data_IF_105855673348
#
_entry.id   IF_105855673348
#
_cell.length_a   1.000
_cell.length_b   1.000
_cell.length_c   1.000
_cell.angle_alpha   90.00
_cell.angle_beta   90.00
_cell.angle_gamma   90.00
#
_symmetry.space_group_name_H-M   'P 1'
#
loop_
_entity.id
_entity.type
_entity.pdbx_description
1 polymer ?
#
# COMPACT_ATOMS: atom_id res chain seq x y z
N UNK A 1 -40.81 -60.75 -0.91
CA UNK A 1 -41.29 -60.52 0.28
C UNK A 1 -40.74 -59.17 1.23
N UNK A 2 -41.13 -58.66 1.15
CA UNK A 2 -42.71 -57.82 1.60
C UNK A 2 -42.22 -57.61 3.08
N UNK A 3 -42.01 -55.67 2.89
CA UNK A 3 -43.14 -55.36 4.03
C UNK A 3 -42.24 -54.22 4.70
N UNK A 4 -43.06 -53.17 4.30
CA UNK A 4 -43.61 -51.59 4.79
C UNK A 4 -43.38 -51.62 6.49
N UNK A 5 -43.29 -50.61 6.74
CA UNK A 5 -43.96 -49.55 7.63
C UNK A 5 -43.27 -48.50 8.30
N UNK A 6 -43.44 -47.44 8.60
CA UNK A 6 -44.21 -46.08 8.97
C UNK A 6 -42.57 -45.34 9.86
N UNK A 7 -42.91 -43.95 9.59
CA UNK A 7 -43.60 -43.05 9.47
C UNK A 7 -43.54 -42.62 11.38
N UNK A 8 -43.16 -41.10 11.03
CA UNK A 8 -43.16 -39.95 11.66
C UNK A 8 -42.32 -39.14 12.11
N UNK A 9 -42.50 -37.79 11.05
CA UNK A 9 -41.95 -36.32 11.72
C UNK A 9 -43.31 -35.95 12.71
N UNK A 10 -42.39 -34.42 13.62
CA UNK A 10 -42.10 -33.39 13.15
C UNK A 10 -41.57 -32.99 13.83
N UNK A 11 -40.49 -31.89 13.15
CA UNK A 11 -40.46 -30.53 13.49
C UNK A 11 -40.37 -30.22 15.01
N UNK A 12 -39.07 -29.16 15.10
CA UNK A 12 -39.12 -28.20 16.00
C UNK A 12 -37.70 -27.24 14.93
N UNK A 13 -37.70 -25.77 14.75
CA UNK A 13 -36.61 -25.15 14.13
C UNK A 13 -35.87 -24.12 15.50
N UNK A 14 -35.12 -24.25 15.07
CA UNK A 14 -33.86 -23.14 15.48
C UNK A 14 -33.15 -22.52 14.80
N UNK A 15 -33.45 -21.59 14.26
CA UNK A 15 -32.66 -20.54 13.12
C UNK A 15 -31.48 -20.41 14.16
N UNK A 16 -30.09 -20.73 13.96
CA UNK A 16 -28.75 -20.29 14.39
C UNK A 16 -28.68 -19.28 13.80
N UNK A 17 -28.66 -18.23 14.68
CA UNK A 17 -28.00 -16.39 13.88
C UNK A 17 -26.65 -16.70 13.85
N UNK A 18 -26.24 -16.97 12.64
CA UNK A 18 -24.76 -16.66 12.34
C UNK A 18 -24.23 -14.96 12.33
N UNK A 19 -24.07 -14.78 13.62
CA UNK A 19 -23.46 -13.33 13.82
C UNK A 19 -22.03 -12.98 13.17
N UNK A 20 -22.35 -12.58 12.49
CA UNK A 20 -21.06 -11.96 11.23
C UNK A 20 -20.76 -11.21 11.99
N UNK A 21 -19.21 -11.18 12.12
CA UNK A 21 -18.36 -9.63 12.40
C UNK A 21 -18.37 -8.63 11.75
N UNK A 22 -18.51 -7.39 12.64
CA UNK A 22 -18.77 -6.21 12.61
C UNK A 22 -17.99 -5.73 11.84
N UNK A 23 -16.82 -5.91 11.16
CA UNK A 23 -15.93 -5.57 10.47
C UNK A 23 -16.22 -5.48 8.48
N UNK A 24 -17.04 -5.93 8.16
CA UNK A 24 -17.45 -6.32 6.77
C UNK A 24 -18.19 -4.95 6.48
N UNK A 25 -19.09 -4.63 7.33
CA UNK A 25 -20.29 -3.85 7.22
C UNK A 25 -19.37 -2.06 6.64
N UNK A 26 -18.63 -2.01 7.37
CA UNK A 26 -17.31 -0.21 7.33
C UNK A 26 -17.61 0.13 6.19
N UNK A 27 -16.99 -0.87 5.01
CA UNK A 27 -16.22 -0.63 4.09
C UNK A 27 -17.40 -0.41 2.98
N UNK A 28 -18.53 -1.18 2.75
CA UNK A 28 -19.89 -0.93 2.14
C UNK A 28 -20.51 0.66 2.22
N UNK A 29 -20.08 1.73 2.84
CA UNK A 29 -20.47 2.74 3.35
C UNK A 29 -19.70 3.79 2.76
N UNK A 30 -18.50 3.34 2.27
CA UNK A 30 -17.24 4.39 1.47
C UNK A 30 -17.60 4.25 0.01
N UNK A 31 -18.05 3.27 -0.63
CA UNK A 31 -17.72 3.08 -2.14
C UNK A 31 -19.26 3.96 -2.89
N UNK A 32 -20.16 4.29 -2.00
CA UNK A 32 -21.49 5.26 -2.93
C UNK A 32 -20.92 6.89 -3.03
N UNK A 33 -19.87 7.34 -1.90
CA UNK A 33 -19.57 8.45 -2.33
C UNK A 33 -18.05 8.76 -2.81
N UNK A 34 -17.41 7.48 -3.63
CA UNK A 34 -16.24 8.08 -3.94
C UNK A 34 -16.58 7.61 -5.87
N UNK A 35 -17.42 6.83 -6.15
CA UNK A 35 -18.32 6.72 -7.21
C UNK A 35 -18.89 7.90 -8.04
N UNK A 36 -19.11 9.20 -7.55
CA UNK A 36 -19.74 10.69 -7.95
C UNK A 36 -18.36 10.86 -7.79
N UNK A 37 -17.47 10.76 -8.33
CA UNK A 37 -16.35 11.61 -8.69
C UNK A 37 -15.57 11.90 -9.49
N UNK A 38 -15.88 10.51 -10.53
CA UNK A 38 -15.77 10.49 -11.99
C UNK A 38 -16.76 11.81 -12.68
N UNK A 39 -15.87 13.35 -12.33
CA UNK A 39 -15.18 14.39 -13.16
C UNK A 39 -14.52 14.52 -14.23
N UNK A 40 -14.19 14.82 -15.28
CA UNK A 40 -13.02 14.74 -15.39
C UNK A 40 -12.53 16.90 -14.13
N UNK A 41 -11.51 16.86 -13.47
CA UNK A 41 -11.37 17.95 -12.78
C UNK A 41 -10.38 18.58 -13.29
N UNK A 42 -9.87 18.63 -14.55
CA UNK A 42 -9.03 19.45 -15.97
C UNK A 42 -9.61 20.82 -15.73
N UNK A 43 -10.73 21.29 -15.05
CA UNK A 43 -11.17 22.61 -15.14
C UNK A 43 -10.96 23.69 -13.80
N UNK A 44 -9.99 23.19 -13.31
CA UNK A 44 -9.73 23.91 -11.88
C UNK A 44 -8.44 24.57 -11.91
N UNK A 45 -7.53 24.50 -13.35
CA UNK A 45 -6.15 24.90 -12.94
C UNK A 45 -6.01 26.52 -13.73
N UNK A 46 -6.84 27.55 -13.05
CA UNK A 46 -6.19 29.21 -12.92
C UNK A 46 -7.05 29.86 -11.49
N UNK A 47 -5.97 29.99 -10.62
CA UNK A 47 -5.55 30.85 -10.13
C UNK A 47 -4.76 30.88 -8.85
N UNK A 48 -4.19 31.82 -8.26
CA UNK A 48 -3.30 32.19 -7.44
C UNK A 48 -2.39 30.67 -6.28
N UNK A 49 -2.33 29.96 -7.36
CA UNK A 49 -2.16 28.52 -6.69
C UNK A 49 -0.37 28.35 -6.26
N UNK A 50 0.43 29.43 -7.20
CA UNK A 50 1.79 29.17 -6.88
C UNK A 50 2.59 29.24 -5.22
N UNK A 51 1.88 29.26 -3.99
CA UNK A 51 2.27 29.41 -2.75
C UNK A 51 1.36 28.32 -2.34
N UNK A 52 1.01 27.44 -2.65
CA UNK A 52 0.17 26.49 -2.16
C UNK A 52 0.88 24.85 -2.12
N UNK A 53 1.94 24.68 -2.75
CA UNK A 53 3.02 23.81 -3.31
C UNK A 53 3.91 23.78 -2.19
N UNK A 54 4.18 24.20 -1.06
CA UNK A 54 4.86 24.56 -0.01
C UNK A 54 4.13 24.40 1.34
N UNK A 55 3.17 23.97 1.19
CA UNK A 55 1.95 23.16 2.17
C UNK A 55 2.29 22.14 2.89
N UNK A 56 3.28 22.21 4.41
CA UNK A 56 3.25 20.99 4.67
C UNK A 56 1.92 20.74 5.37
N UNK A 57 1.36 19.61 5.37
CA UNK A 57 -0.48 19.61 6.15
C UNK A 57 0.07 18.69 7.14
N UNK A 58 -0.45 19.33 8.21
CA UNK A 58 -0.59 18.84 9.86
C UNK A 58 -2.29 18.10 10.02
N UNK A 59 -2.61 16.72 10.16
CA UNK A 59 -3.44 16.21 10.26
C UNK A 59 -3.49 15.63 11.83
N UNK A 60 -4.87 16.06 12.75
CA UNK A 60 -4.68 15.76 14.36
C UNK A 60 -6.08 15.19 14.69
N UNK A 61 -6.00 14.29 15.34
CA UNK A 61 -7.29 13.83 16.09
C UNK A 61 -6.83 12.95 17.23
N UNK A 62 -7.30 13.33 18.65
CA UNK A 62 -6.88 12.80 19.51
C UNK A 62 -5.72 13.04 19.67
N UNK A 63 -5.38 12.10 20.53
CA UNK A 63 -3.99 11.64 20.43
C UNK A 63 -2.80 11.81 19.84
N UNK A 64 -3.67 11.38 18.62
CA UNK A 64 -2.75 11.35 16.76
C UNK A 64 -2.26 12.44 16.28
N UNK A 65 -0.98 12.72 16.08
CA UNK A 65 -1.02 13.80 14.79
C UNK A 65 -0.14 12.89 13.72
N UNK A 66 -0.15 13.57 12.41
CA UNK A 66 0.69 13.37 11.02
C UNK A 66 0.77 14.46 10.32
N UNK A 67 1.64 14.45 9.79
CA UNK A 67 2.11 15.54 8.93
C UNK A 67 2.95 14.85 7.46
N UNK A 68 2.14 15.50 6.47
CA UNK A 68 2.30 15.41 5.11
C UNK A 68 3.49 16.18 4.32
N UNK A 69 3.88 15.88 3.32
CA UNK A 69 4.65 16.32 2.64
C UNK A 69 3.99 15.71 1.31
N UNK A 70 3.17 16.59 0.72
CA UNK A 70 2.94 16.57 -0.57
C UNK A 70 3.72 16.85 -1.61
N UNK A 71 5.14 17.71 -1.93
CA UNK A 71 5.85 18.05 -2.85
C UNK A 71 6.86 17.16 -3.30
N UNK A 72 7.08 16.04 -1.32
CA UNK A 72 8.23 14.98 -1.40
C UNK A 72 7.31 14.06 -1.78
N UNK A 73 6.39 13.26 -3.23
CA UNK A 73 5.97 12.23 -3.26
C UNK A 73 4.80 12.06 -2.33
N UNK A 74 3.54 13.06 -2.11
CA UNK A 74 2.63 12.25 -1.44
C UNK A 74 3.33 12.21 -0.06
N UNK A 75 3.90 12.16 0.40
CA UNK A 75 4.55 11.38 1.85
C UNK A 75 3.96 11.67 3.20
N UNK A 76 3.94 10.82 3.81
CA UNK A 76 3.46 10.95 5.21
C UNK A 76 5.27 11.07 5.87
N UNK A 77 5.41 12.29 6.23
CA UNK A 77 6.46 12.91 7.10
C UNK A 77 6.95 12.14 8.43
N UNK A 78 5.85 11.97 9.36
CA UNK A 78 5.74 11.17 10.40
C UNK A 78 4.06 10.86 10.81
N UNK A 79 3.96 10.09 11.97
CA UNK A 79 2.85 9.85 12.22
C UNK A 79 3.03 9.53 13.97
N UNK A 80 2.83 10.47 15.18
CA UNK A 80 3.15 10.31 16.31
C UNK A 80 1.79 10.16 16.92
N UNK A 81 2.11 9.49 18.28
CA UNK A 81 0.96 9.57 19.48
C UNK A 81 1.56 10.00 20.34
N UNK A 82 1.09 11.48 20.48
CA UNK A 82 1.68 12.79 21.33
C UNK A 82 3.03 12.72 20.66
N UNK A 83 4.09 12.54 21.38
CA UNK A 83 5.35 12.63 21.37
C UNK A 83 6.79 11.42 20.99
N UNK A 84 5.55 10.09 20.46
CA UNK A 84 6.41 9.14 20.56
C UNK A 84 6.02 8.89 18.67
N UNK A 85 7.06 8.36 18.51
CA UNK A 85 6.81 8.35 16.57
C UNK A 85 6.31 6.89 16.54
N UNK A 86 5.14 7.17 15.87
CA UNK A 86 4.55 5.10 15.73
C UNK A 86 5.33 5.00 14.43
N UNK A 87 5.38 5.95 12.86
CA UNK A 87 6.04 5.35 11.79
C UNK A 87 7.19 6.56 12.15
N UNK A 88 8.29 5.69 11.20
CA UNK A 88 10.15 6.39 11.71
C UNK A 88 9.65 8.41 10.99
N UNK A 89 9.35 9.14 11.89
CA UNK A 89 9.08 10.27 11.85
C UNK A 89 10.49 11.39 11.94
N UNK A 90 10.34 12.05 10.50
CA UNK A 90 11.20 13.45 10.49
C UNK A 90 9.90 14.08 9.64
N UNK A 91 9.87 15.66 10.41
CA UNK A 91 9.26 16.43 11.08
C UNK A 91 9.15 17.06 9.37
N UNK A 92 8.23 17.36 8.62
CA UNK A 92 8.17 17.69 7.42
C UNK A 92 8.69 18.68 6.63
N UNK A 93 9.48 19.82 7.58
CA UNK A 93 10.08 20.73 7.26
C UNK A 93 11.88 20.32 7.50
N UNK A 94 11.69 19.10 7.54
CA UNK A 94 13.51 18.92 7.66
C UNK A 94 13.98 18.07 6.67
N UNK A 95 12.55 17.08 5.89
CA UNK A 95 12.66 16.45 4.65
C UNK A 95 13.48 16.71 3.49
N UNK A 96 14.52 16.00 3.42
CA UNK A 96 15.17 16.20 1.91
C UNK A 96 14.24 15.39 1.08
N UNK A 97 13.76 14.55 0.99
CA UNK A 97 13.24 13.70 -0.18
C UNK A 97 12.43 12.58 0.83
N UNK A 98 11.29 12.23 -0.41
CA UNK A 98 9.99 10.59 0.33
C UNK A 98 10.73 9.58 1.00
N UNK A 99 11.91 9.43 0.74
CA UNK A 99 12.51 8.20 1.47
C UNK A 99 13.07 8.71 2.73
N UNK A 100 13.29 9.87 3.27
CA UNK A 100 13.12 9.95 4.59
C UNK A 100 11.99 10.28 5.46
N UNK A 101 10.51 10.14 4.32
CA UNK A 101 9.90 10.03 5.73
C UNK A 101 9.05 8.84 6.01
N UNK A 102 8.18 8.82 6.70
CA UNK A 102 7.29 7.80 7.46
C UNK A 102 6.77 6.83 6.87
N UNK A 103 6.45 7.42 5.76
CA UNK A 103 5.46 6.15 4.79
C UNK A 103 5.05 7.09 3.30
N UNK A 104 5.56 6.73 2.46
CA UNK A 104 5.29 6.91 0.89
C UNK A 104 3.79 6.12 -0.16
N UNK A 105 3.38 6.77 -1.27
CA UNK A 105 2.73 5.79 -1.86
C UNK A 105 4.00 4.94 -3.21
N UNK A 106 3.68 3.85 -3.28
CA UNK A 106 4.22 3.26 -4.67
C UNK A 106 2.59 3.61 -5.18
N UNK A 107 3.39 4.09 -6.53
CA UNK A 107 2.68 3.83 -8.22
C UNK A 107 3.51 4.31 -9.21
N UNK A 108 3.59 3.47 -10.33
CA UNK A 108 2.38 2.97 -11.10
C UNK A 108 2.92 1.12 -10.22
N UNK A 109 3.63 1.21 -9.68
CA UNK A 109 4.43 -0.40 -9.20
C UNK A 109 4.88 0.05 -7.92
N UNK A 110 5.10 -1.54 -7.24
CA UNK A 110 5.80 -1.65 -6.18
C UNK A 110 7.26 -2.27 -6.34
N UNK A 111 8.46 -2.38 -5.13
CA UNK A 111 9.68 -2.74 -5.35
C UNK A 111 10.33 -2.65 -7.00
N UNK A 112 10.53 -3.66 -6.93
CA UNK A 112 11.74 -3.15 -8.04
C UNK A 112 11.20 -3.68 -9.97
N UNK A 113 11.59 -3.23 -10.82
CA UNK A 113 11.57 -3.70 -12.39
C UNK A 113 12.74 -3.97 -12.69
N UNK A 114 13.24 -5.28 -13.32
CA UNK A 114 14.86 -5.78 -12.87
C UNK A 114 15.44 -5.01 -14.29
N UNK A 115 16.18 -4.82 -13.97
CA UNK A 115 17.35 -3.64 -14.75
C UNK A 115 17.23 -2.57 -15.58
N UNK A 116 15.90 -2.30 -14.47
CA UNK A 116 15.43 -0.70 -15.03
C UNK A 116 14.58 -1.03 -17.01
N UNK A 117 13.82 -2.01 -17.11
CA UNK A 117 13.59 -2.12 -18.60
C UNK A 117 12.02 -3.12 -18.35
N UNK A 118 11.06 -2.30 -18.60
CA UNK A 118 9.70 -2.59 -18.72
C UNK A 118 9.55 -3.44 -19.66
N UNK A 119 9.02 -4.58 -19.89
CA UNK A 119 8.86 -5.39 -20.79
C UNK A 119 7.41 -5.86 -20.87
N UNK A 120 6.36 -5.33 -22.05
CA UNK A 120 5.57 -4.96 -22.13
C UNK A 120 4.35 -4.88 -23.50
N UNK A 121 3.22 -6.17 -23.84
CA UNK A 121 3.50 -6.55 -24.49
C UNK A 121 4.26 -6.94 -25.58
N UNK A 122 5.22 -7.64 -25.84
CA UNK A 122 6.33 -7.49 -26.48
C UNK A 122 7.35 -6.51 -26.43
N UNK A 123 6.91 -5.17 -26.09
CA UNK A 123 7.79 -4.28 -26.30
C UNK A 123 8.81 -4.02 -25.07
N UNK A 124 9.97 -3.55 -25.61
CA UNK A 124 10.87 -3.02 -24.29
C UNK A 124 10.69 -1.77 -23.91
N UNK A 125 10.87 -1.22 -22.71
CA UNK A 125 10.59 0.51 -22.43
C UNK A 125 12.10 0.41 -21.59
N UNK A 126 13.13 0.94 -22.04
CA UNK A 126 13.91 1.23 -20.64
C UNK A 126 13.61 2.50 -20.03
N UNK A 127 13.38 2.16 -18.20
CA UNK A 127 13.21 2.91 -17.51
C UNK A 127 14.12 3.72 -16.89
N UNK A 128 14.15 5.04 -16.24
CA UNK A 128 15.29 5.70 -15.24
C UNK A 128 15.21 4.83 -14.22
N UNK A 129 16.37 4.52 -13.75
CA UNK A 129 17.27 4.21 -12.62
C UNK A 129 16.67 5.13 -11.67
N UNK A 130 15.90 5.15 -10.20
CA UNK A 130 15.58 6.16 -9.52
C UNK A 130 16.14 5.76 -8.09
N UNK A 131 17.07 5.51 -7.93
CA UNK A 131 17.07 4.99 -6.92
C UNK A 131 19.11 4.58 -6.29
N UNK A 132 19.74 5.78 -6.18
CA UNK A 132 21.34 5.56 -5.97
C UNK A 132 21.48 5.01 -7.31
N UNK A 133 22.59 3.80 -6.99
CA UNK A 133 23.57 2.87 -7.48
C UNK A 133 22.43 1.22 -8.06
N UNK A 134 21.46 1.40 -7.42
CA UNK A 134 20.14 0.31 -7.79
C UNK A 134 20.05 -0.28 -9.57
N UNK A 135 20.24 -1.52 -9.61
CA UNK A 135 20.42 -1.38 -11.20
C UNK A 135 18.77 -1.32 -12.11
N UNK A 136 18.24 -1.54 -11.47
CA UNK A 136 16.45 -1.65 -11.30
C UNK A 136 15.95 -0.17 -10.82
N UNK A 137 14.73 -0.24 -11.61
CA UNK A 137 13.95 0.80 -11.26
C UNK A 137 13.14 0.39 -10.16
N UNK A 138 12.97 1.59 -9.31
CA UNK A 138 12.20 0.94 -7.73
C UNK A 138 10.96 1.58 -7.64
N UNK A 139 9.68 1.33 -7.04
CA UNK A 139 8.36 1.49 -6.25
C UNK A 139 8.19 2.56 -6.83
N UNK A 140 7.88 2.59 -8.59
CA UNK A 140 7.67 3.78 -9.62
C UNK A 140 7.63 4.94 -9.79
N UNK A 141 6.99 5.94 -9.53
CA UNK A 141 7.21 6.89 -10.12
C UNK A 141 6.78 8.45 -9.19
N UNK A 142 5.83 7.63 -8.67
CA UNK A 142 4.55 8.49 -7.16
C UNK A 142 5.88 9.34 -6.14
N UNK A 143 6.27 8.48 -5.59
CA UNK A 143 7.19 8.55 -4.43
C UNK A 143 7.90 9.88 -4.19
N UNK A 144 8.79 9.96 -6.10
CA UNK A 144 9.52 11.27 -6.30
C UNK A 144 9.16 12.56 -6.66
N UNK A 145 7.67 12.21 -7.18
CA UNK A 145 7.01 13.90 -7.97
C UNK A 145 6.20 14.46 -6.61
N UNK A 146 5.82 15.62 -6.78
CA UNK A 146 4.71 16.55 -6.34
C UNK A 146 3.76 16.07 -6.71
N UNK A 147 2.49 15.85 -5.34
CA UNK A 147 1.24 15.58 -5.24
C UNK A 147 0.62 17.25 -5.12
N UNK A 148 -0.71 18.06 -6.18
CA UNK A 148 -1.44 18.49 -5.65
C UNK A 148 -2.23 17.90 -4.34
N UNK A 149 -2.39 19.13 -3.85
CA UNK A 149 -3.36 18.87 -2.46
C UNK A 149 -4.93 19.18 -3.24
N UNK A 150 -5.79 18.62 -3.42
CA UNK A 150 -7.12 19.27 -4.14
C UNK A 150 -7.86 19.31 -2.59
N UNK A 151 -8.08 18.81 -1.44
CA UNK A 151 -8.78 19.05 -0.29
C UNK A 151 -8.26 19.00 1.17
N UNK A 152 -8.62 19.31 2.12
CA UNK A 152 -7.63 18.95 3.63
C UNK A 152 -8.36 20.22 4.80
N UNK A 153 -8.92 19.07 6.17
CA UNK A 153 -8.89 19.47 7.14
C UNK A 153 -8.68 19.32 8.11
N UNK A 154 -8.61 19.57 9.28
CA UNK A 154 -7.70 18.84 10.61
C UNK A 154 -7.57 17.59 10.76
N UNK A 155 -8.17 16.83 9.79
CA UNK A 155 -8.04 15.26 10.02
C UNK A 155 -7.78 15.04 9.01
N UNK A 156 -8.33 15.08 7.72
CA UNK A 156 -8.49 14.52 6.58
C UNK A 156 -7.59 15.39 5.93
N UNK A 157 -7.01 14.87 4.40
CA UNK A 157 -6.45 15.28 3.09
C UNK A 157 -6.52 14.12 1.98
N UNK A 158 -6.29 14.79 0.85
CA UNK A 158 -6.62 14.25 -0.60
C UNK A 158 -5.97 14.79 -1.26
N UNK A 159 -4.92 14.02 -1.59
CA UNK A 159 -3.73 14.06 -3.00
C UNK A 159 -4.32 14.25 -4.10
N UNK A 160 -3.90 14.30 -5.21
CA UNK A 160 -3.55 13.91 -6.44
C UNK A 160 -2.32 14.22 -7.31
N UNK A 161 -1.80 13.52 -8.09
CA UNK A 161 -0.97 13.17 -9.01
C UNK A 161 -1.16 13.23 -10.06
N UNK A 162 -0.93 13.61 -11.71
CA UNK A 162 -1.39 12.99 -12.85
C UNK A 162 0.21 12.80 -13.78
N UNK A 163 0.50 11.46 -13.86
CA UNK A 163 1.43 11.48 -15.23
C UNK A 163 1.42 11.50 -16.25
N UNK A 164 2.16 12.35 -17.20
CA UNK A 164 2.45 12.10 -18.33
C UNK A 164 3.41 11.11 -18.70
N UNK A 165 3.43 10.30 -19.93
CA UNK A 165 4.33 9.40 -20.36
C UNK A 165 5.47 10.01 -20.47
N UNK A 166 6.45 9.47 -19.53
CA UNK A 166 8.02 10.14 -19.77
C UNK A 166 8.90 8.39 -19.74
N UNK A 167 10.42 8.73 -19.68
CA UNK A 167 11.18 7.67 -19.73
C UNK A 167 11.39 7.36 -18.08
N UNK A 168 10.75 7.53 -16.92
CA UNK A 168 10.28 7.34 -15.70
C UNK A 168 8.91 6.16 -15.81
N UNK A 169 7.94 6.51 -16.31
CA UNK A 169 7.02 5.38 -16.88
C UNK A 169 6.20 5.82 -18.31
N UNK A 170 6.17 4.90 -19.26
CA UNK A 170 6.11 5.31 -20.88
C UNK A 170 3.97 5.13 -20.70
N UNK A 171 3.70 5.12 -19.55
CA UNK A 171 2.06 5.16 -19.79
C UNK A 171 1.25 5.89 -18.68
N UNK A 172 0.35 7.13 -19.69
CA UNK A 172 0.00 8.30 -18.61
C UNK A 172 -1.23 7.42 -17.99
N UNK A 173 -1.34 8.03 -16.22
CA UNK A 173 -2.07 7.72 -15.65
C UNK A 173 -2.36 8.75 -14.55
N UNK A 174 -3.59 8.60 -13.61
CA UNK A 174 -4.18 9.92 -12.69
C UNK A 174 -4.02 8.92 -11.58
N UNK A 175 -4.01 9.30 -10.09
CA UNK A 175 -3.56 8.87 -9.38
C UNK A 175 -4.45 9.65 -8.08
N UNK A 176 -5.43 9.21 -6.94
CA UNK A 176 -5.23 9.82 -5.84
C UNK A 176 -4.83 9.26 -4.51
N UNK A 177 -4.62 10.02 -3.47
CA UNK A 177 -4.49 9.41 -1.98
C UNK A 177 -5.20 10.16 -1.02
N UNK A 178 -5.90 9.73 -0.40
CA UNK A 178 -6.83 10.21 0.07
C UNK A 178 -6.52 9.42 1.82
N UNK A 179 -5.84 10.49 2.35
CA UNK A 179 -5.52 10.37 4.21
C UNK A 179 -6.75 10.79 5.25
N UNK A 180 -7.22 10.08 6.07
CA UNK A 180 -8.22 10.11 6.82
C UNK A 180 -7.33 9.90 8.45
N UNK A 181 -7.24 11.07 9.48
CA UNK A 181 -6.62 10.65 10.77
C UNK A 181 -8.13 9.94 11.94
N UNK A 182 -8.07 8.98 12.14
CA UNK A 182 -8.97 8.96 13.57
C UNK A 182 -8.44 9.15 15.01
N UNK A 183 -9.10 9.07 16.06
CA UNK A 183 -8.29 8.97 17.25
C UNK A 183 -7.37 8.43 17.62
N UNK A 184 -7.47 7.03 16.90
CA UNK A 184 -6.53 5.64 17.20
C UNK A 184 -6.04 4.90 15.61
N UNK A 185 -6.18 5.64 14.80
CA UNK A 185 -6.28 4.66 13.52
C UNK A 185 -6.01 5.93 12.29
N UNK A 186 -5.27 5.17 11.31
CA UNK A 186 -4.19 6.44 10.42
C UNK A 186 -5.29 4.95 8.95
N UNK A 187 -6.01 5.54 8.64
CA UNK A 187 -7.01 5.56 6.90
C UNK A 187 -6.46 6.15 5.82
N UNK A 188 -5.93 5.06 5.08
CA UNK A 188 -5.29 5.47 3.72
C UNK A 188 -6.08 4.99 2.64
N UNK A 189 -6.17 5.40 1.71
CA UNK A 189 -6.90 5.04 0.48
C UNK A 189 -5.94 5.55 -0.76
N UNK A 190 -5.73 4.50 -1.85
CA UNK A 190 -5.01 5.48 -2.89
C UNK A 190 -5.66 4.32 -4.19
N UNK A 191 -5.68 5.21 -5.33
CA UNK A 191 -6.27 4.96 -6.45
C UNK A 191 -5.99 5.36 -7.84
N UNK A 192 -5.60 4.44 -8.54
CA UNK A 192 -5.03 4.69 -9.92
C UNK A 192 -5.91 4.71 -11.36
N UNK A 193 -5.86 5.50 -11.57
CA UNK A 193 -6.72 5.19 -13.34
C UNK A 193 -5.74 5.51 -14.79
N UNK A 194 -6.25 4.44 -15.36
CA UNK A 194 -5.02 4.11 -16.44
C UNK A 194 -5.28 5.50 -17.77
N UNK A 195 -4.95 6.25 -18.27
CA UNK A 195 -4.84 7.37 -18.98
C UNK A 195 -4.49 7.32 -20.18
N UNK A 196 -3.75 6.20 -20.76
CA UNK A 196 -2.90 5.79 -21.80
C UNK A 196 -3.84 5.29 -22.42
N UNK A 197 -4.35 5.54 -23.79
CA UNK A 197 -4.88 4.97 -25.47
C UNK A 197 -4.88 3.29 -25.20
N UNK A 198 -3.79 2.43 -24.48
CA UNK A 198 -3.74 1.37 -24.46
C UNK A 198 -3.93 0.70 -23.14
N UNK A 199 -3.94 -0.51 -23.39
CA UNK A 199 -3.74 -1.29 -21.59
C UNK A 199 -2.58 -1.39 -21.00
N UNK A 200 -2.49 -0.75 -19.95
CA UNK A 200 -1.50 -0.40 -19.29
C UNK A 200 -1.21 -1.39 -17.70
N UNK A 201 0.28 -2.01 -17.34
CA UNK A 201 0.53 -2.78 -16.24
C UNK A 201 0.13 -1.33 -15.31
N UNK A 202 -0.47 -2.07 -14.09
CA UNK A 202 -0.74 -1.20 -12.59
C UNK A 202 -0.35 -1.77 -11.15
N UNK A 203 0.18 -1.54 -10.57
CA UNK A 203 0.26 -1.67 -9.27
C UNK A 203 0.03 -0.02 -8.18
N UNK A 204 -0.61 -1.01 -6.98
CA UNK A 204 -0.43 0.09 -5.94
C UNK A 204 0.27 -0.42 -4.69
N UNK A 205 0.25 0.21 -3.66
CA UNK A 205 0.96 0.00 -1.84
C UNK A 205 1.43 1.04 -1.10
N UNK A 206 1.88 0.83 -0.22
CA UNK A 206 2.37 1.79 0.52
C UNK A 206 3.66 1.38 0.71
N UNK A 207 4.53 2.19 1.50
CA UNK A 207 5.76 2.06 2.20
C UNK A 207 5.99 2.22 3.65
N UNK A 208 5.16 1.92 4.71
CA UNK A 208 5.55 2.40 5.89
C UNK A 208 6.92 1.75 6.68
N UNK A 209 7.72 2.75 7.17
CA UNK A 209 8.81 2.45 8.10
C UNK A 209 8.57 2.88 9.42
N UNK A 210 8.11 1.66 9.96
CA UNK A 210 7.90 1.20 11.54
C UNK A 210 9.80 1.55 11.79
N UNK A 211 9.97 2.56 13.76
CA UNK A 211 11.00 1.91 14.26
C UNK A 211 11.17 0.62 15.03
N UNK A 212 12.66 0.59 15.04
CA UNK A 212 12.54 -0.69 15.87
C UNK A 212 13.24 0.01 16.94
N UNK A 213 11.87 -1.00 18.16
CA UNK A 213 12.09 -0.54 19.74
C UNK A 213 12.27 -1.54 20.59
N UNK A 214 13.30 -1.63 21.54
CA UNK A 214 13.02 -2.95 22.63
C UNK A 214 12.25 -4.05 22.75
N UNK A 215 12.24 -5.12 22.35
CA UNK A 215 11.09 -5.95 22.64
C UNK A 215 10.48 -5.97 21.25
N UNK A 216 10.39 -5.48 20.20
CA UNK A 216 9.90 -5.44 18.78
C UNK A 216 9.59 -6.43 18.11
N UNK A 217 8.60 -6.87 18.35
CA UNK A 217 7.30 -8.42 17.14
C UNK A 217 6.68 -8.12 16.33
N UNK A 218 7.34 -8.76 14.74
CA UNK A 218 6.39 -8.86 14.01
C UNK A 218 5.56 -10.03 14.03
N UNK A 219 4.39 -9.97 13.31
CA UNK A 219 3.65 -11.39 13.22
C UNK A 219 2.22 -10.73 12.17
N UNK A 220 2.34 -11.59 11.33
CA UNK A 220 1.26 -11.96 9.86
C UNK A 220 1.50 -13.04 9.43
N UNK A 221 0.13 -13.79 9.21
CA UNK A 221 -0.06 -14.91 8.42
C UNK A 221 0.23 -14.73 6.14
N UNK A 222 0.69 -15.53 5.54
CA UNK A 222 0.73 -15.53 4.70
C UNK A 222 0.47 -17.30 3.43
N UNK A 223 0.13 -17.41 2.12
CA UNK A 223 0.47 -18.65 2.35
C UNK A 223 1.73 -18.89 1.56
N UNK A 224 2.50 -18.21 0.88
CA UNK A 224 3.80 -18.33 -0.25
C UNK A 224 4.62 -17.03 0.58
N UNK A 225 6.45 -17.28 0.46
CA UNK A 225 7.01 -15.83 -0.02
C UNK A 225 7.98 -16.47 -1.20
N UNK A 226 8.42 -14.98 -1.64
CA UNK A 226 9.55 -15.44 -2.74
C UNK A 226 10.32 -15.12 -2.20
N UNK A 227 11.76 -15.93 -2.38
CA UNK A 227 13.10 -15.87 -2.44
C UNK A 227 13.42 -15.01 -3.54
N UNK A 228 14.83 -14.54 -3.00
CA UNK A 228 15.44 -13.43 -3.51
C UNK A 228 16.36 -13.82 -3.80
N UNK A 229 17.45 -13.16 -5.20
CA UNK A 229 18.52 -13.73 -5.88
C UNK A 229 19.30 -12.42 -5.20
N UNK A 230 20.76 -12.89 -5.38
CA UNK A 230 21.56 -11.94 -5.39
C UNK A 230 21.45 -10.58 -5.95
N UNK A 231 20.89 -10.45 -6.92
CA UNK A 231 20.46 -9.07 -7.53
C UNK A 231 19.08 -8.64 -7.12
N UNK A 232 18.50 -8.92 -6.21
CA UNK A 232 17.20 -8.26 -5.40
C UNK A 232 15.91 -8.92 -5.98
N UNK A 233 15.79 -9.48 -7.06
CA UNK A 233 14.89 -9.80 -7.62
C UNK A 233 14.66 -11.39 -7.17
N UNK A 234 12.51 -11.66 -7.67
CA UNK A 234 12.46 -13.17 -7.32
C UNK A 234 12.48 -13.96 -7.71
N UNK A 235 13.13 -14.97 -7.26
CA UNK A 235 13.34 -16.49 -7.90
C UNK A 235 12.61 -17.59 -7.98
N UNK A 236 12.17 -18.25 -7.23
CA UNK A 236 11.18 -19.13 -6.38
C UNK A 236 10.43 -18.81 -5.62
N UNK A 237 8.98 -19.47 -5.66
CA UNK A 237 7.73 -18.94 -4.68
C UNK A 237 8.16 -20.40 -3.34
N UNK A 238 8.23 -20.37 -2.55
CA UNK A 238 7.85 -21.25 -1.53
C UNK A 238 6.39 -21.15 -0.69
N UNK A 239 5.82 -22.41 -0.05
CA UNK A 239 5.02 -22.05 0.76
C UNK A 239 5.31 -21.47 2.45
N UNK A 240 4.62 -20.48 2.49
CA UNK A 240 5.07 -20.12 3.88
C UNK A 240 3.56 -19.71 4.35
N UNK A 241 3.95 -20.04 5.70
CA UNK A 241 2.82 -19.74 7.10
C UNK A 241 2.72 -18.39 7.62
N UNK A 242 3.91 -17.08 6.76
CA UNK A 242 3.57 -16.01 7.23
C UNK A 242 4.79 -15.92 8.34
N UNK A 243 5.07 -14.71 9.17
CA UNK A 243 6.20 -14.56 9.92
C UNK A 243 5.53 -14.32 11.65
N UNK A 244 6.19 -14.44 12.89
CA UNK A 244 6.26 -14.48 13.88
C UNK A 244 7.41 -14.11 14.19
N UNK A 245 8.44 -13.77 14.34
CA UNK A 245 9.35 -13.14 14.66
C UNK A 245 9.79 -11.79 15.64
N UNK A 246 10.84 -11.79 15.91
CA UNK A 246 11.64 -10.71 17.00
C UNK A 246 12.08 -9.65 15.64
N UNK A 247 12.10 -8.51 15.87
CA UNK A 247 12.74 -7.46 14.54
C UNK A 247 14.35 -7.08 15.03
N UNK A 248 14.72 -7.32 16.41
CA UNK A 248 16.19 -7.37 16.66
C UNK A 248 17.36 -8.22 15.57
N UNK A 249 16.56 -9.55 15.62
CA UNK A 249 17.40 -10.91 15.07
C UNK A 249 16.45 -10.75 13.63
N UNK A 250 16.00 -10.19 13.38
CA UNK A 250 15.33 -10.57 11.82
C UNK A 250 16.01 -9.74 10.65
N UNK A 251 16.61 -10.52 9.68
CA UNK A 251 17.22 -10.92 8.33
C UNK A 251 16.26 -10.93 7.19
N UNK A 252 15.58 -9.80 6.81
CA UNK A 252 14.34 -9.86 5.72
C UNK A 252 14.02 -9.29 4.80
N UNK A 253 14.28 -9.70 3.23
CA UNK A 253 13.94 -8.71 2.02
C UNK A 253 12.65 -9.59 1.54
N UNK A 254 11.69 -9.79 1.57
CA UNK A 254 10.75 -10.45 1.31
C UNK A 254 9.42 -10.26 0.40
N UNK A 255 9.20 -10.66 -0.21
CA UNK A 255 7.33 -11.02 -0.89
C UNK A 255 6.72 -11.57 -0.49
N UNK A 256 5.28 -12.07 0.55
CA UNK A 256 4.63 -12.62 0.58
C UNK A 256 3.73 -12.37 -0.16
N UNK A 257 2.87 -13.38 -0.65
CA UNK A 257 1.48 -13.65 -1.02
C UNK A 257 0.73 -14.58 -0.24
N UNK A 258 -0.41 -14.55 -0.63
CA UNK A 258 -1.64 -14.80 0.04
C UNK A 258 -1.75 -14.25 1.42
N UNK A 259 -1.19 -13.30 1.87
CA UNK A 259 -1.50 -12.44 2.91
C UNK A 259 -2.50 -12.35 3.23
N UNK A 260 -3.52 -12.15 4.18
CA UNK A 260 -4.95 -12.19 4.42
C UNK A 260 -5.28 -10.49 4.93
N UNK A 261 -4.35 -10.00 5.05
CA UNK A 261 -4.49 -8.63 4.94
C UNK A 261 -4.08 -7.92 6.16
N UNK A 262 -4.11 -8.96 6.86
CA UNK A 262 -3.72 -8.20 8.45
C UNK A 262 -2.09 -8.24 8.83
N UNK A 263 -1.61 -7.53 9.51
CA UNK A 263 -0.01 -7.32 10.27
C UNK A 263 -0.30 -6.93 11.98
N UNK A 264 0.79 -7.46 12.40
CA UNK A 264 1.06 -6.95 13.93
C UNK A 264 2.57 -6.58 14.07
N UNK A 265 2.81 -5.57 14.73
CA UNK A 265 4.20 -4.91 15.37
C UNK A 265 3.31 -4.33 16.34
N UNK A 266 4.63 -4.88 17.42
CA UNK A 266 4.55 -4.81 18.93
C UNK A 266 5.42 -4.81 19.60
N UNK A 267 5.59 -3.30 20.60
CA UNK A 267 6.83 -3.55 21.77
C UNK A 267 6.53 -3.20 22.83
N UNK A 268 7.40 -2.88 23.57
CA UNK A 268 7.11 -1.87 25.01
C UNK A 268 6.12 -0.82 25.16
N UNK A 269 6.20 -0.07 24.15
CA UNK A 269 5.31 1.17 24.34
C UNK A 269 3.86 0.99 23.46
N UNK A 270 4.20 0.23 22.02
CA UNK A 270 2.97 0.42 20.82
C UNK A 270 2.53 -0.70 20.89
N UNK A 271 1.19 -1.46 20.37
CA UNK A 271 0.64 -2.35 19.37
C UNK A 271 -0.08 -2.00 18.83
N UNK A 272 0.59 -2.04 17.45
CA UNK A 272 -0.04 -1.61 15.80
C UNK A 272 -0.41 -2.50 15.64
N UNK A 273 -1.69 -2.81 14.35
CA UNK A 273 -1.98 -3.37 13.69
C UNK A 273 -2.32 -2.41 12.41
N UNK A 274 -1.88 -3.07 11.36
CA UNK A 274 -1.50 -2.88 9.80
C UNK A 274 -2.55 -3.86 8.99
N UNK A 275 -3.98 -3.22 8.59
CA UNK A 275 -4.84 -3.91 7.98
C UNK A 275 -5.22 -3.48 6.31
N UNK A 276 -4.99 -4.06 5.37
CA UNK A 276 -5.22 -3.59 3.91
C UNK A 276 -6.32 -5.13 3.28
N UNK A 277 -6.81 -3.62 1.91
CA UNK A 277 -7.28 -4.55 1.01
C UNK A 277 -6.70 -5.57 0.06
N UNK A 278 -5.35 -5.17 0.21
CA UNK A 278 -4.05 -5.82 -0.73
C UNK A 278 -3.59 -7.10 -0.21
N UNK A 279 -3.07 -7.79 -0.79
CA UNK A 279 -3.13 -9.73 -0.47
C UNK A 279 -1.89 -10.16 -0.11
N UNK A 280 -0.82 -9.43 -0.29
CA UNK A 280 1.03 -9.07 -0.71
C UNK A 280 1.48 -7.72 0.19
N UNK A 281 2.44 -8.70 0.72
CA UNK A 281 3.15 -7.89 2.01
C UNK A 281 4.44 -7.97 1.95
N UNK A 282 4.87 -7.16 1.52
CA UNK A 282 6.51 -6.61 1.30
C UNK A 282 7.28 -6.79 2.92
N UNK A 283 8.40 -7.21 3.79
CA UNK A 283 8.83 -7.07 4.56
C UNK A 283 10.45 -7.36 4.50
N UNK A 284 10.73 -5.99 5.04
CA UNK A 284 12.03 -5.24 4.96
C UNK A 284 12.68 -5.10 6.39
N UNK A 285 14.18 -5.78 6.84
CA UNK A 285 14.55 -5.19 7.94
C UNK A 285 16.05 -6.09 7.57
N UNK A 286 16.79 -5.56 8.66
CA UNK A 286 17.97 -6.69 8.75
C UNK A 286 18.56 -6.57 10.90
N UNK A 287 19.61 -6.80 11.21
CA UNK A 287 20.24 -6.48 12.46
C UNK A 287 21.00 -5.63 12.73
N UNK A 288 20.78 -4.39 11.49
CA UNK A 288 21.97 -3.18 11.46
C UNK A 288 20.72 -2.06 11.20
N UNK A 289 20.02 -2.13 10.70
CA UNK A 289 18.80 -1.36 10.55
C UNK A 289 17.75 -1.05 12.02
N UNK A 290 17.56 0.68 12.55
CA UNK A 290 16.69 0.60 13.56
C UNK A 290 15.08 0.63 13.03
N UNK A 291 15.44 0.24 11.96
CA UNK A 291 13.43 0.25 11.21
C UNK A 291 12.82 -1.07 10.53
N UNK A 292 11.77 -1.61 10.79
CA UNK A 292 11.61 -2.14 9.92
C UNK A 292 10.23 -1.82 8.94
N UNK A 293 10.28 -2.26 7.57
CA UNK A 293 9.11 -1.80 6.68
C UNK A 293 8.35 -3.08 6.26
N UNK A 294 6.92 -2.66 6.42
CA UNK A 294 5.78 -3.44 6.59
C UNK A 294 5.05 -3.06 5.38
N UNK A 295 5.37 -3.57 3.92
CA UNK A 295 4.49 -2.77 2.72
C UNK A 295 3.43 -3.76 2.60
N UNK A 296 2.03 -3.44 2.57
CA UNK A 296 0.76 -3.70 1.64
C UNK A 296 1.05 -3.46 0.48
N UNK A 297 1.19 -4.60 -0.41
CA UNK A 297 1.52 -4.34 -2.23
C UNK A 297 0.18 -4.85 -3.03
N UNK A 298 0.01 -4.73 -3.88
CA UNK A 298 -0.91 -5.22 -4.94
C UNK A 298 -0.26 -6.70 -5.80
N UNK A 299 1.17 -6.54 -5.75
CA UNK A 299 1.83 -7.28 -6.85
C UNK A 299 2.77 -8.01 -6.01
N UNK A 300 3.55 -8.91 -6.19
CA UNK A 300 4.42 -9.22 -6.01
C UNK A 300 5.77 -8.28 -6.77
N UNK A 301 6.95 -8.83 -6.24
CA UNK A 301 8.44 -7.80 -6.87
C UNK A 301 8.36 -8.35 -8.29
N UNK A 302 8.77 -7.21 -9.18
CA UNK A 302 9.35 -7.17 -10.49
C UNK A 302 8.02 -8.07 -11.43
N UNK A 303 7.01 -8.21 -10.87
CA UNK A 303 5.65 -9.46 -11.77
C UNK A 303 5.26 -8.70 -12.87
N UNK A 304 6.31 -7.46 -14.04
CA UNK A 304 6.16 -7.78 -15.49
C UNK A 304 6.82 -8.27 -15.70
N UNK A 305 7.83 -8.48 -15.32
CA UNK A 305 8.88 -9.73 -16.15
C UNK A 305 8.56 -11.23 -15.95
N UNK A 306 7.69 -11.59 -14.53
CA UNK A 306 7.67 -12.74 -14.29
C UNK A 306 6.00 -12.71 -14.95
N UNK A 307 5.23 -11.80 -15.61
CA UNK A 307 4.46 -11.91 -16.40
C UNK A 307 4.60 -12.37 -17.58
N UNK A 308 5.80 -11.45 -18.26
CA UNK A 308 6.61 -11.79 -19.66
C UNK A 308 6.79 -13.09 -19.72
N UNK A 309 7.26 -13.44 -18.24
CA UNK A 309 7.85 -14.75 -18.74
C UNK A 309 6.86 -16.07 -18.65
N UNK A 310 5.38 -15.93 -18.78
CA UNK A 310 4.23 -16.35 -18.83
C UNK A 310 3.91 -16.95 -17.59
N UNK A 311 4.11 -16.74 -16.20
CA UNK A 311 2.96 -16.11 -14.95
C UNK A 311 2.38 -15.32 -15.31
N UNK A 312 1.12 -16.11 -14.37
CA UNK A 312 -0.66 -15.56 -14.53
C UNK A 312 -0.49 -14.31 -13.53
N UNK A 313 -0.93 -13.35 -14.41
CA UNK A 313 -1.19 -11.83 -13.63
C UNK A 313 -1.87 -12.04 -12.42
N UNK A 314 -3.01 -12.76 -12.33
CA UNK A 314 -3.62 -13.13 -11.00
C UNK A 314 -2.72 -13.63 -10.23
N UNK A 315 -2.14 -14.52 -9.89
CA UNK A 315 -1.00 -15.11 -9.31
C UNK A 315 0.22 -14.11 -8.84
N UNK A 316 0.31 -13.46 -9.80
CA UNK A 316 1.30 -12.22 -9.21
C UNK A 316 1.00 -10.72 -8.58
N UNK A 317 -0.99 -11.16 -8.70
CA UNK A 317 -1.19 -9.81 -8.13
C UNK A 317 -0.95 -8.44 -9.08
N UNK A 318 -0.71 -8.62 -10.24
CA UNK A 318 -0.55 -7.62 -11.55
C UNK A 318 -1.49 -7.47 -12.06
N UNK A 319 -2.05 -5.90 -12.12
CA UNK A 319 -3.34 -5.75 -12.89
C UNK A 319 -3.14 -5.54 -14.06
N UNK A 320 -4.17 -5.80 -15.31
CA UNK A 320 -3.47 -4.66 -16.42
C UNK A 320 -4.62 -3.96 -16.47
N UNK A 321 -4.73 -2.93 -16.56
CA UNK A 321 -5.76 -2.01 -16.58
C UNK A 321 -6.28 -1.10 -17.92
N UNK A 322 -7.26 -1.79 -18.67
CA UNK A 322 -7.74 -0.82 -20.00
C UNK A 322 -7.99 0.32 -19.63
N UNK A 323 -8.14 1.44 -21.24
CA UNK A 323 -7.87 2.77 -21.09
C UNK A 323 -9.75 3.29 -20.39
N UNK A 324 -9.11 4.19 -19.00
CA UNK A 324 -10.06 4.40 -18.15
C UNK A 324 -10.52 3.33 -16.84
N UNK A 325 -9.49 2.18 -16.69
CA UNK A 325 -10.17 1.78 -15.75
C UNK A 325 -9.32 2.04 -14.54
N UNK A 326 -9.75 1.63 -13.92
CA UNK A 326 -9.02 2.67 -12.28
C UNK A 326 -9.45 0.86 -11.12
N UNK A 327 -7.92 0.98 -10.65
CA UNK A 327 -7.82 0.15 -9.10
C UNK A 327 -7.64 0.58 -8.14
N UNK A 328 -7.85 0.17 -7.03
CA UNK A 328 -8.02 1.18 -6.03
C UNK A 328 -7.45 0.09 -4.69
N UNK A 329 -6.81 0.66 -3.43
CA UNK A 329 -6.42 0.07 -2.51
C UNK A 329 -6.91 0.45 -0.89
N UNK A 330 -6.94 0.08 0.32
CA UNK A 330 -7.07 0.41 1.58
C UNK A 330 -5.79 0.28 2.31
N UNK A 331 -5.44 1.14 3.02
CA UNK A 331 -4.72 0.70 4.32
C UNK A 331 -5.43 0.87 5.41
N UNK A 332 -5.24 0.39 6.66
CA UNK A 332 -5.46 1.17 8.11
C UNK A 332 -4.31 1.17 9.06
N UNK A 333 -3.96 1.83 9.88
CA UNK A 333 -2.93 1.91 10.40
C UNK A 333 -3.37 2.10 11.80
N UNK A 334 -3.80 0.61 12.78
CA UNK A 334 -4.69 1.24 14.33
C UNK A 334 -3.10 1.42 14.95
N UNK A 335 -3.29 2.24 16.06
CA UNK A 335 -2.31 2.64 17.19
C UNK A 335 -2.82 2.38 18.41
N UNK A 336 -2.34 1.44 19.43
CA UNK A 336 -2.84 1.69 20.93
C UNK A 336 -1.57 1.55 21.29
N UNK A 337 -1.60 1.66 22.67
CA UNK A 337 -0.49 2.14 24.12
C UNK A 337 -0.27 0.65 24.08
N UNK A 338 0.58 -0.01 24.56
CA UNK A 338 1.24 -1.42 24.69
C UNK A 338 0.90 -1.50 26.40
#
# INVERSE_FOLDING_TARGET
MGLRIGGCVPAAGGSLRETQPASANRFARLDRLQMAAARPWRLLHNGPQQEAWRRMIELKAGRLRCELAPELGGSIAGLWLDALPVLRSTPAAQLASGRQSGCYPLVPFSNRIGQATLVWQGTQHPLIRNDGDEPHAIHGVGWQRPWTVLDSDDASAMLAYEHAPDAAWPFAFDCSHTLRLRPDCLELTLALTNQAPQPAPAGLGWHPWFPKRPASRIAFRAGGRWEMGPDKLPTVRQVSGGLEADCAVLDVDHCYDGWNGQAQLRDEALQLRIASSLSRLVVFTNARRDFVAIEPVSHVNNAVHLYAGGASAADLGLQVLQPGESMMAQMSLSVEPA
#
